data_IF_451427490465
#
_entry.id   IF_451427490465
#
_cell.length_a   1.000
_cell.length_b   1.000
_cell.length_c   1.000
_cell.angle_alpha   90.00
_cell.angle_beta   90.00
_cell.angle_gamma   90.00
#
_symmetry.space_group_name_H-M   'P 1'
#
loop_
_entity.id
_entity.type
_entity.pdbx_description
1 polymer ?
#
# COMPACT_ATOMS: atom_id res chain seq x y z
N UNK A 1 -1.30 1.38 -7.63
CA UNK A 1 -2.41 0.86 -7.91
C UNK A 1 -3.65 1.50 -7.48
N UNK A 2 -4.01 2.92 -8.35
CA UNK A 2 -5.16 3.13 -7.54
C UNK A 2 -6.42 2.01 -8.58
N UNK A 3 -7.45 1.10 -7.77
CA UNK A 3 -8.17 0.21 -8.89
C UNK A 3 -9.03 0.78 -9.76
N UNK A 4 -9.41 2.07 -9.81
CA UNK A 4 -10.24 2.73 -10.68
C UNK A 4 -9.42 4.14 -10.98
N UNK A 5 -8.70 4.85 -10.35
CA UNK A 5 -7.74 5.85 -10.51
C UNK A 5 -8.84 7.22 -10.81
N UNK A 6 -9.70 6.99 -9.84
CA UNK A 6 -11.03 8.06 -9.64
C UNK A 6 -10.17 9.25 -8.82
N UNK A 7 -10.74 10.55 -8.74
CA UNK A 7 -10.66 11.29 -7.86
C UNK A 7 -11.67 11.57 -6.66
N UNK A 8 -11.05 11.67 -5.20
CA UNK A 8 -12.16 11.79 -4.79
C UNK A 8 -14.05 12.48 -4.73
N UNK A 9 -13.50 13.11 -5.34
CA UNK A 9 -14.95 14.22 -5.83
C UNK A 9 -15.45 13.31 -6.75
N UNK A 10 -14.95 12.42 -7.57
CA UNK A 10 -16.13 11.36 -8.21
C UNK A 10 -16.34 10.09 -7.51
N UNK A 11 -16.42 9.94 -6.51
CA UNK A 11 -16.74 9.07 -5.64
C UNK A 11 -18.38 8.51 -5.25
N UNK A 12 -18.91 9.84 -5.45
CA UNK A 12 -20.39 10.39 -5.31
C UNK A 12 -21.17 9.78 -6.44
N UNK A 13 -20.52 9.60 -7.53
CA UNK A 13 -21.22 9.09 -8.78
C UNK A 13 -20.83 7.94 -8.88
N UNK A 14 -19.79 7.56 -8.41
CA UNK A 14 -19.25 5.93 -8.63
C UNK A 14 -20.53 4.86 -7.24
N UNK A 15 -20.51 5.27 -6.20
CA UNK A 15 -21.50 4.84 -5.15
C UNK A 15 -22.55 5.22 -4.55
N UNK A 16 -23.51 4.65 -4.49
CA UNK A 16 -24.64 4.95 -4.19
C UNK A 16 -24.88 5.30 -2.88
N UNK A 17 -24.20 4.63 -1.83
CA UNK A 17 -24.25 5.02 -0.43
C UNK A 17 -22.64 5.70 0.26
N UNK A 18 -22.14 6.43 -0.90
CA UNK A 18 -20.92 7.29 -0.38
C UNK A 18 -21.58 8.43 0.59
N UNK A 19 -20.81 8.65 1.59
CA UNK A 19 -20.19 10.32 2.36
C UNK A 19 -19.99 11.11 1.34
N UNK A 20 -20.82 12.40 2.00
CA UNK A 20 -20.16 13.22 0.70
C UNK A 20 -18.43 13.86 0.66
N UNK A 21 -17.71 14.23 -0.32
CA UNK A 21 -16.51 14.78 -0.53
C UNK A 21 -16.03 15.76 0.81
N UNK A 22 -17.05 16.35 1.35
CA UNK A 22 -15.92 17.08 2.61
C UNK A 22 -16.27 16.15 3.88
N UNK A 23 -17.22 15.12 4.07
CA UNK A 23 -16.53 13.88 4.91
C UNK A 23 -15.82 13.23 4.83
N UNK A 24 -15.75 12.97 3.69
CA UNK A 24 -14.67 11.87 3.06
C UNK A 24 -13.11 12.50 3.34
N UNK A 25 -13.22 14.19 3.17
CA UNK A 25 -11.44 14.85 3.18
C UNK A 25 -11.16 14.97 4.95
N UNK A 26 -11.82 14.89 5.15
CA UNK A 26 -12.70 15.40 6.77
C UNK A 26 -12.19 14.09 7.76
N UNK A 27 -11.96 12.87 8.04
CA UNK A 27 -11.87 11.96 7.82
C UNK A 27 -10.34 11.43 7.44
N UNK A 28 -10.04 11.32 5.92
CA UNK A 28 -9.14 11.23 5.86
C UNK A 28 -7.78 11.64 6.10
N UNK A 29 -8.34 13.02 6.68
CA UNK A 29 -7.30 14.12 7.23
C UNK A 29 -6.83 13.60 8.73
N UNK A 30 -7.71 12.96 9.42
CA UNK A 30 -7.42 12.01 10.41
C UNK A 30 -6.40 10.45 10.65
N UNK A 31 -6.33 10.26 9.57
CA UNK A 31 -5.38 8.55 9.39
C UNK A 31 -4.11 9.27 9.39
N UNK A 32 -3.35 8.84 10.18
CA UNK A 32 -1.87 8.63 10.27
C UNK A 32 -1.48 7.36 9.50
N UNK A 33 -0.52 7.82 8.83
CA UNK A 33 0.82 6.17 8.72
C UNK A 33 1.08 5.28 9.61
N UNK A 34 1.23 5.73 10.61
CA UNK A 34 1.12 4.63 11.65
C UNK A 34 0.22 3.94 12.29
N UNK A 35 -1.10 4.74 11.86
CA UNK A 35 -2.32 3.87 12.17
C UNK A 35 -2.41 3.18 10.68
N UNK A 36 -2.48 3.70 9.91
CA UNK A 36 -2.96 2.74 8.54
C UNK A 36 -1.83 1.37 8.48
N UNK A 37 -0.63 1.93 9.13
CA UNK A 37 0.79 0.40 8.71
C UNK A 37 -0.09 -0.92 10.21
N UNK A 38 -0.09 0.07 11.06
CA UNK A 38 -0.90 -0.82 12.19
C UNK A 38 -1.98 -1.92 11.96
N UNK A 39 -2.91 -1.32 11.07
CA UNK A 39 -4.44 -1.95 10.91
C UNK A 39 -4.19 -2.64 9.31
N UNK A 40 -3.08 -2.20 8.57
CA UNK A 40 -2.60 -2.87 6.82
C UNK A 40 -2.82 -4.42 6.89
N UNK A 41 -1.92 -5.09 7.79
CA UNK A 41 -2.00 -6.91 7.71
C UNK A 41 -3.48 -7.36 8.39
N UNK A 42 -4.27 -6.38 9.05
CA UNK A 42 -5.86 -7.07 9.36
C UNK A 42 -6.45 -6.81 8.30
N UNK A 43 -6.30 -5.50 7.76
CA UNK A 43 -7.30 -5.31 6.34
C UNK A 43 -7.23 -6.33 5.59
N UNK A 44 -6.39 -6.27 4.90
CA UNK A 44 -5.59 -7.07 3.84
C UNK A 44 -5.53 -8.60 4.00
N UNK A 45 -5.36 -8.52 5.36
CA UNK A 45 -5.68 -10.42 5.82
C UNK A 45 -6.91 -10.57 6.05
N UNK A 46 -8.29 -9.80 6.30
CA UNK A 46 -9.00 -10.43 6.51
C UNK A 46 -9.69 -12.05 6.16
N UNK A 47 -9.66 -11.99 4.98
CA UNK A 47 -10.53 -12.99 3.86
C UNK A 47 -8.94 -14.05 3.76
N UNK A 48 -7.69 -13.98 4.54
CA UNK A 48 -6.96 -14.92 3.95
C UNK A 48 -7.35 -16.45 4.15
N UNK A 49 -7.93 -16.28 5.22
CA UNK A 49 -8.04 -17.75 5.91
C UNK A 49 -8.79 -18.95 4.96
N UNK A 50 -9.76 -18.65 3.88
CA UNK A 50 -10.20 -19.20 3.15
C UNK A 50 -9.18 -19.57 1.81
N UNK A 51 -8.20 -19.06 1.90
CA UNK A 51 -7.24 -18.95 0.74
C UNK A 51 -5.85 -19.65 1.45
N UNK A 52 -5.17 -19.40 2.37
CA UNK A 52 -3.81 -19.91 3.05
C UNK A 52 -4.39 -20.83 3.76
N UNK A 53 -3.38 -21.73 4.19
CA UNK A 53 -3.74 -23.18 4.53
C UNK A 53 -2.38 -23.38 5.87
N UNK A 54 -2.54 -22.89 7.22
CA UNK A 54 -1.55 -23.22 7.40
C UNK A 54 -0.64 -24.53 7.33
N UNK A 55 0.69 -24.80 6.97
CA UNK A 55 1.71 -25.63 6.86
C UNK A 55 1.32 -26.16 5.25
N UNK A 56 0.63 -25.16 4.48
CA UNK A 56 1.32 -25.32 3.11
C UNK A 56 1.94 -24.55 2.70
N UNK A 57 2.76 -25.17 1.50
CA UNK A 57 3.81 -24.13 1.23
C UNK A 57 3.25 -23.34 0.02
N UNK A 58 3.41 -22.11 0.42
CA UNK A 58 3.06 -20.78 -1.03
C UNK A 58 4.36 -19.94 -1.63
N UNK A 59 3.66 -19.93 -2.86
CA UNK A 59 4.91 -18.95 -3.57
C UNK A 59 4.88 -17.90 -3.24
N UNK A 60 5.79 -17.00 -2.91
CA UNK A 60 5.50 -15.16 -2.11
C UNK A 60 6.41 -14.52 -2.92
N UNK A 61 5.66 -13.33 -2.92
CA UNK A 61 6.90 -12.34 -4.02
C UNK A 61 6.42 -11.07 -3.26
N UNK A 62 7.65 -10.09 -3.41
CA UNK A 62 7.87 -8.89 -2.63
C UNK A 62 8.26 -7.76 -3.91
N UNK A 63 7.73 -6.81 -4.22
CA UNK A 63 7.54 -6.06 -5.60
C UNK A 63 7.65 -4.94 -4.88
N UNK A 64 8.77 -3.92 -5.00
CA UNK A 64 8.58 -2.64 -5.22
C UNK A 64 8.31 -1.47 -6.30
N UNK A 65 7.29 -0.86 -6.16
CA UNK A 65 6.71 0.09 -7.03
C UNK A 65 6.91 1.73 -6.75
N UNK A 66 7.14 1.91 -7.73
CA UNK A 66 7.25 3.69 -7.52
C UNK A 66 6.23 4.47 -8.55
N UNK A 67 5.13 5.26 -7.75
CA UNK A 67 4.33 5.93 -8.68
C UNK A 67 5.13 7.75 -8.73
N UNK A 68 4.75 8.12 -10.10
CA UNK A 68 5.71 9.13 -9.78
C UNK A 68 5.05 10.48 -9.09
N UNK A 69 5.61 11.20 -8.91
CA UNK A 69 4.98 12.26 -7.95
C UNK A 69 5.72 13.39 -8.87
N UNK A 70 4.74 14.63 -8.72
CA UNK A 70 4.41 16.03 -9.61
C UNK A 70 4.34 17.15 -9.11
N UNK A 71 4.16 16.97 -7.42
CA UNK A 71 3.46 17.82 -6.64
C UNK A 71 4.90 18.76 -6.11
N UNK A 72 4.50 19.36 -5.17
CA UNK A 72 6.15 20.20 -4.15
C UNK A 72 6.16 19.56 -3.18
N UNK A 73 7.86 19.12 -3.28
CA UNK A 73 7.97 18.31 -1.69
C UNK A 73 7.88 19.34 -0.74
N UNK A 74 7.40 19.41 0.36
CA UNK A 74 7.10 19.92 1.43
C UNK A 74 7.24 19.02 2.88
N UNK A 75 7.96 19.52 4.39
CA UNK A 75 8.47 19.08 4.78
C UNK A 75 7.12 17.57 5.44
N UNK A 76 6.17 17.77 5.34
CA UNK A 76 5.43 17.09 5.91
C UNK A 76 5.47 15.54 5.21
N UNK A 77 5.89 15.95 3.90
CA UNK A 77 5.64 14.61 2.69
C UNK A 77 7.41 14.44 2.06
N UNK A 78 7.90 14.76 2.72
CA UNK A 78 9.82 14.93 2.27
C UNK A 78 10.37 13.35 2.38
N UNK A 79 10.12 12.57 3.46
CA UNK A 79 10.28 11.61 4.17
C UNK A 79 9.74 10.18 3.11
N UNK A 80 8.59 10.70 2.43
CA UNK A 80 8.32 9.70 1.37
C UNK A 80 8.22 10.19 -0.07
N UNK A 81 9.13 11.05 -0.70
CA UNK A 81 9.46 11.17 -1.92
C UNK A 81 10.61 10.52 -1.98
N UNK A 82 11.00 9.60 -2.97
CA UNK A 82 11.81 8.84 -3.38
C UNK A 82 12.56 8.93 -4.71
N UNK A 83 13.79 9.74 -4.36
CA UNK A 83 14.62 9.97 -5.78
C UNK A 83 15.04 8.81 -6.53
N UNK A 84 14.39 8.63 -7.90
CA UNK A 84 15.17 7.43 -8.50
C UNK A 84 15.53 7.74 -9.57
N UNK A 85 15.75 7.14 -10.88
CA UNK A 85 16.13 6.92 -12.57
C UNK A 85 14.84 7.91 -12.80
N UNK A 86 14.76 8.64 -14.26
CA UNK A 86 13.61 9.34 -14.38
C UNK A 86 13.02 8.49 -15.22
N UNK A 87 11.79 8.68 -14.72
CA UNK A 87 10.48 7.83 -15.75
C UNK A 87 9.25 8.83 -15.59
N UNK A 88 8.57 8.69 -16.82
CA UNK A 88 7.58 9.36 -17.13
C UNK A 88 7.54 11.19 -16.84
N UNK A 89 8.73 11.72 -16.96
CA UNK A 89 9.45 12.62 -16.99
C UNK A 89 9.62 13.48 -15.58
N UNK A 90 9.67 12.52 -14.59
CA UNK A 90 10.15 12.59 -12.98
C UNK A 90 11.09 11.83 -12.65
N UNK A 91 11.74 12.09 -11.57
CA UNK A 91 12.88 11.74 -10.69
C UNK A 91 12.44 11.60 -9.57
N UNK A 92 11.37 12.05 -9.20
CA UNK A 92 10.45 11.78 -7.48
C UNK A 92 9.32 11.19 -7.43
N UNK A 93 9.19 10.10 -6.80
CA UNK A 93 8.07 8.90 -6.38
C UNK A 93 7.61 8.73 -4.79
N UNK A 94 6.62 8.70 -5.22
CA UNK A 94 5.82 7.54 -3.78
C UNK A 94 6.08 5.97 -4.12
N UNK A 95 7.13 5.98 -3.37
CA UNK A 95 7.18 4.11 -3.53
C UNK A 95 6.47 3.33 -2.35
N UNK A 96 6.21 2.50 -2.92
CA UNK A 96 5.71 1.19 -1.92
C UNK A 96 6.44 -0.03 -1.83
N UNK A 97 6.19 -1.20 -0.72
CA UNK A 97 6.07 -2.47 -0.82
C UNK A 97 5.30 -3.36 -0.90
N UNK A 98 4.58 -4.07 -1.62
CA UNK A 98 3.82 -5.01 -1.39
C UNK A 98 4.18 -6.32 -1.18
N UNK A 99 3.80 -6.72 -0.53
CA UNK A 99 3.98 -8.89 -0.28
C UNK A 99 2.64 -9.36 -0.51
N UNK A 100 2.64 -10.32 -1.23
CA UNK A 100 1.61 -11.11 -1.80
C UNK A 100 2.02 -12.82 -1.88
N UNK A 101 0.57 -13.47 -1.49
CA UNK A 101 1.07 -15.07 -1.55
C UNK A 101 0.42 -15.32 -3.34
N UNK A 102 1.04 -16.19 -3.71
CA UNK A 102 0.25 -16.68 -5.46
C UNK A 102 -0.15 -18.02 -4.72
N UNK A 103 -1.65 -18.09 -5.23
CA UNK A 103 -1.98 -19.91 -5.28
C UNK A 103 -3.13 -19.66 -6.23
N UNK A 104 -3.36 -20.88 -6.85
CA UNK A 104 -4.36 -21.04 -7.56
C UNK A 104 -4.72 -19.71 -8.52
N UNK A 105 -3.66 -19.75 -9.50
CA UNK A 105 -3.02 -18.85 -10.23
C UNK A 105 -3.77 -17.21 -9.41
N UNK A 106 -3.71 -17.15 -8.44
CA UNK A 106 -4.51 -15.78 -8.03
C UNK A 106 -3.05 -15.36 -6.93
N UNK A 107 -3.14 -14.02 -7.28
CA UNK A 107 -2.26 -13.22 -6.36
C UNK A 107 -3.05 -12.78 -5.41
N UNK A 108 -3.06 -12.52 -3.80
CA UNK A 108 -3.01 -12.05 -2.56
C UNK A 108 -2.61 -11.31 -2.00
N UNK A 109 -2.68 -10.03 -1.91
CA UNK A 109 -1.72 -9.13 -0.75
C UNK A 109 -2.29 -9.31 0.69
N UNK A 110 -0.63 -9.71 1.16
CA UNK A 110 -0.75 -9.56 2.75
C UNK A 110 -0.15 -8.49 3.49
N UNK A 111 0.12 -7.54 2.99
CA UNK A 111 0.65 -6.64 3.11
C UNK A 111 1.09 -5.15 2.07
N UNK A 112 0.33 -4.19 2.84
CA UNK A 112 1.31 -2.71 1.69
C UNK A 112 2.28 -1.64 2.55
N UNK A 113 3.07 -1.26 2.51
CA UNK A 113 3.93 -0.65 3.39
C UNK A 113 4.76 0.49 2.54
N UNK A 114 4.62 2.10 3.20
CA UNK A 114 5.21 2.99 2.19
C UNK A 114 6.69 2.87 2.37
N UNK A 115 7.34 3.27 1.36
CA UNK A 115 8.82 3.84 1.23
C UNK A 115 9.05 4.65 1.61
N UNK A 116 10.06 4.55 2.73
CA UNK A 116 10.35 5.96 3.66
C UNK A 116 11.67 6.47 3.02
N UNK A 117 12.62 7.30 2.98
CA UNK A 117 13.89 7.61 3.10
C UNK A 117 14.66 7.23 4.42
N UNK A 118 15.38 6.61 3.98
CA UNK A 118 16.87 6.10 5.01
C UNK A 118 16.65 4.78 5.59
N UNK A 119 15.27 4.16 5.18
CA UNK A 119 15.34 2.82 5.33
C UNK A 119 15.86 1.79 4.49
N UNK A 120 16.40 0.72 4.79
CA UNK A 120 17.11 -0.04 3.56
C UNK A 120 16.04 -0.97 2.80
N UNK A 121 16.39 -1.59 2.47
CA UNK A 121 15.56 -2.78 1.57
C UNK A 121 15.68 -3.84 2.46
N UNK A 122 16.90 -4.35 3.46
CA UNK A 122 16.34 -5.40 4.30
C UNK A 122 15.75 -5.40 5.22
N UNK A 123 15.29 -3.77 5.86
CA UNK A 123 13.90 -3.45 6.89
C UNK A 123 13.06 -3.91 6.48
N UNK A 124 12.57 -3.75 4.71
CA UNK A 124 11.35 -3.65 4.30
C UNK A 124 11.33 -5.25 3.94
N UNK A 125 12.73 -6.17 3.69
CA UNK A 125 12.17 -7.39 3.38
C UNK A 125 11.87 -8.47 4.84
N UNK A 126 12.37 -7.75 6.03
CA UNK A 126 12.47 -8.49 7.19
C UNK A 126 10.47 -7.56 7.59
N UNK A 127 10.10 -6.77 7.61
CA UNK A 127 8.41 -6.54 7.68
C UNK A 127 7.57 -7.06 6.64
N UNK A 128 8.13 -7.79 5.58
CA UNK A 128 7.24 -8.43 4.90
C UNK A 128 7.50 -9.84 5.20
N UNK A 129 8.31 -10.67 5.73
CA UNK A 129 8.35 -11.95 6.24
C UNK A 129 7.87 -11.63 7.65
N UNK A 130 7.40 -11.01 8.43
CA UNK A 130 6.86 -10.92 9.59
C UNK A 130 5.13 -10.51 8.97
N UNK A 131 4.57 -10.48 8.15
CA UNK A 131 3.47 -10.36 7.36
C UNK A 131 3.01 -11.90 7.13
N UNK A 132 4.32 -12.30 6.25
CA UNK A 132 3.98 -14.00 5.88
C UNK A 132 3.89 -14.84 7.39
N UNK A 133 4.73 -14.72 8.34
CA UNK A 133 4.19 -15.24 9.03
C UNK A 133 3.37 -15.42 10.11
N UNK A 134 2.49 -13.73 10.16
CA UNK A 134 1.52 -13.34 10.71
C UNK A 134 -0.15 -14.07 9.81
N UNK A 135 0.18 -14.51 8.72
CA UNK A 135 -0.94 -14.61 7.83
C UNK A 135 -0.85 -16.29 7.95
N UNK A 136 -0.11 -17.34 7.95
CA UNK A 136 -0.27 -18.64 8.49
C UNK A 136 0.67 -19.54 8.18
#
# INVERSE_FOLDING_TARGET
MAAMQQSIHSISFLLERSPCETSLRYHLAKLSMADLEAVNTAILGHNLSSVLTPGKKYTFAIDFTNDPYYGTVVPENDGYIIRSQLKKSTNDFYSYVTVYAITRNRQVTLAVYPVTKGTSKVAYIARCLDAITAAG
#
